data_IF_379882084239
#
_entry.id   IF_379882084239
#
_cell.length_a   1.000
_cell.length_b   1.000
_cell.length_c   1.000
_cell.angle_alpha   90.00
_cell.angle_beta   90.00
_cell.angle_gamma   90.00
#
_symmetry.space_group_name_H-M   'P 1'
#
loop_
_entity.id
_entity.type
_entity.pdbx_description
1 polymer ?
#
# COMPACT_ATOMS: atom_id res chain seq x y z
N UNK A 1 8.30 3.69 8.75
CA UNK A 1 8.22 2.60 7.48
C UNK A 1 8.94 1.61 7.56
N UNK A 2 8.51 -0.01 7.26
CA UNK A 2 9.67 -0.80 7.58
C UNK A 2 9.20 -1.67 6.50
N UNK A 3 10.41 -2.10 5.65
CA UNK A 3 10.38 -2.93 4.67
C UNK A 3 10.23 -4.10 5.17
N UNK A 4 9.06 -4.66 4.68
CA UNK A 4 8.65 -6.69 5.53
C UNK A 4 8.42 -7.32 4.18
N UNK A 5 8.57 -8.71 4.57
CA UNK A 5 8.57 -9.46 3.69
C UNK A 5 6.71 -10.13 2.71
N UNK A 6 6.24 -10.75 1.60
CA UNK A 6 5.25 -10.83 1.54
C UNK A 6 4.18 -11.81 2.42
N UNK A 7 5.07 -12.45 3.11
CA UNK A 7 4.27 -13.08 4.28
C UNK A 7 4.25 -12.24 5.34
N UNK A 8 4.83 -11.74 6.01
CA UNK A 8 4.22 -10.59 7.22
C UNK A 8 3.30 -9.98 6.43
N UNK A 9 3.73 -9.00 5.09
CA UNK A 9 2.91 -8.40 4.57
C UNK A 9 0.86 -8.86 4.36
N UNK A 10 0.98 -9.82 4.43
CA UNK A 10 -0.24 -10.65 3.92
C UNK A 10 -1.14 -10.80 5.28
N UNK A 11 0.04 -11.51 6.28
CA UNK A 11 -0.06 -11.77 7.85
C UNK A 11 -0.74 -10.16 8.18
N UNK A 12 -0.41 -9.17 7.90
CA UNK A 12 -0.62 -7.92 8.45
C UNK A 12 -2.29 -7.33 7.76
N UNK A 13 -2.40 -7.93 6.94
CA UNK A 13 -3.59 -6.99 5.81
C UNK A 13 -4.73 -7.59 6.23
N UNK A 14 -4.42 -9.26 7.34
CA UNK A 14 -5.80 -10.17 7.39
C UNK A 14 -6.42 -9.37 8.67
N UNK A 15 -5.43 -8.35 9.32
CA UNK A 15 -5.72 -7.64 10.83
C UNK A 15 -6.85 -6.26 10.39
N UNK A 16 -6.33 -6.00 8.87
CA UNK A 16 -7.17 -4.74 8.79
C UNK A 16 -8.88 -5.37 8.14
N UNK A 17 -9.09 -6.24 7.88
CA UNK A 17 -10.45 -7.40 7.67
C UNK A 17 -10.94 -7.75 8.61
N UNK A 18 -10.03 -7.45 10.05
CA UNK A 18 -10.90 -8.65 11.04
C UNK A 18 -11.51 -7.76 11.76
N UNK A 19 -12.29 -8.32 13.04
CA UNK A 19 -13.26 -7.92 14.13
C UNK A 19 -13.34 -6.54 14.15
N UNK A 20 -12.08 -6.20 14.93
CA UNK A 20 -11.77 -4.49 15.52
C UNK A 20 -12.28 -4.08 14.31
N UNK A 21 -11.69 -3.87 12.32
CA UNK A 21 -12.27 -2.94 11.54
C UNK A 21 -13.55 -2.93 11.43
N UNK A 22 -14.10 -4.23 11.28
CA UNK A 22 -15.85 -4.47 11.64
C UNK A 22 -16.15 -4.15 12.64
N UNK A 23 -16.33 -4.26 13.99
CA UNK A 23 -16.26 -3.08 14.54
C UNK A 23 -16.72 -1.84 14.21
N UNK A 24 -15.56 -1.20 14.15
CA UNK A 24 -15.71 0.34 13.86
C UNK A 24 -16.13 0.41 12.73
N UNK A 25 -16.75 -0.28 11.31
CA UNK A 25 -17.46 0.61 10.54
C UNK A 25 -19.14 -0.17 10.72
N UNK A 26 -19.29 -1.24 11.19
CA UNK A 26 -20.50 -1.40 12.16
C UNK A 26 -21.21 -0.10 12.79
N UNK A 27 -20.03 0.45 13.81
CA UNK A 27 -20.75 1.35 14.74
C UNK A 27 -20.28 3.21 14.67
N UNK A 28 -21.29 3.38 13.61
CA UNK A 28 -21.43 5.20 13.47
C UNK A 28 -21.67 5.92 14.17
N UNK A 29 -22.44 5.60 15.19
CA UNK A 29 -22.81 6.26 16.35
C UNK A 29 -21.26 6.29 17.48
N UNK A 30 -20.36 5.39 17.32
CA UNK A 30 -19.21 5.52 18.27
C UNK A 30 -18.18 6.51 17.18
N UNK A 31 -18.05 6.04 16.10
CA UNK A 31 -16.81 6.53 15.26
C UNK A 31 -17.36 7.66 14.46
N UNK A 32 -18.65 7.92 14.44
CA UNK A 32 -18.90 8.63 12.88
C UNK A 32 -19.14 8.03 11.74
N UNK A 33 -20.12 8.27 10.84
CA UNK A 33 -20.32 7.88 9.41
C UNK A 33 -18.63 8.24 8.79
N UNK A 34 -18.04 8.92 8.80
CA UNK A 34 -16.94 9.10 8.04
C UNK A 34 -16.37 8.14 8.04
N UNK A 35 -15.77 7.92 9.50
CA UNK A 35 -14.32 6.82 10.34
C UNK A 35 -14.85 5.48 9.90
N UNK A 36 -16.62 5.29 10.24
CA UNK A 36 -17.01 4.09 9.49
C UNK A 36 -16.98 3.06 8.68
N UNK A 37 -17.61 4.52 7.20
CA UNK A 37 -17.36 4.10 5.88
C UNK A 37 -15.84 3.86 5.28
N UNK A 38 -14.81 4.36 6.12
CA UNK A 38 -13.38 4.10 5.80
C UNK A 38 -13.09 3.05 6.21
N UNK A 39 -13.68 2.51 7.25
CA UNK A 39 -13.69 1.19 8.00
C UNK A 39 -13.71 0.46 6.85
N UNK A 40 -14.79 0.46 6.16
CA UNK A 40 -16.32 -0.37 5.94
C UNK A 40 -14.75 -0.41 4.36
N UNK A 41 -14.29 0.24 3.97
CA UNK A 41 -13.15 0.36 2.45
C UNK A 41 -12.12 -0.25 3.09
N UNK A 42 -11.70 0.33 3.89
CA UNK A 42 -10.44 -0.95 4.64
C UNK A 42 -10.42 -1.98 5.01
N UNK A 43 -11.76 -2.51 5.38
CA UNK A 43 -11.88 -4.29 4.77
C UNK A 43 -11.77 -5.22 3.73
N UNK A 44 -12.48 -3.56 2.67
CA UNK A 44 -12.61 -4.38 1.18
C UNK A 44 -11.40 -4.51 0.87
N UNK A 45 -10.69 -3.49 0.36
CA UNK A 45 -9.45 -3.93 -0.24
C UNK A 45 -8.40 -4.92 0.33
N UNK A 46 -8.21 -4.85 1.91
CA UNK A 46 -7.32 -5.47 2.68
C UNK A 46 -8.21 -7.27 2.22
N UNK A 47 -9.48 -7.46 2.15
CA UNK A 47 -10.16 -8.71 2.11
C UNK A 47 -9.68 -9.16 0.14
N UNK A 48 -10.03 -8.26 -0.53
CA UNK A 48 -9.54 -8.66 -1.96
C UNK A 48 -7.81 -8.61 -2.31
N UNK A 49 -6.76 -8.07 -1.37
CA UNK A 49 -5.61 -8.32 -1.46
C UNK A 49 -5.02 -9.72 -1.63
N UNK A 50 -6.03 -10.46 -0.34
CA UNK A 50 -5.76 -11.67 -0.37
C UNK A 50 -5.80 -12.65 -1.37
N UNK A 51 -6.28 -12.64 -2.63
CA UNK A 51 -6.35 -12.87 -3.95
C UNK A 51 -5.17 -12.93 -5.07
N UNK A 52 -5.02 -11.36 -4.60
CA UNK A 52 -3.94 -10.78 -5.85
C UNK A 52 -2.54 -11.57 -6.02
N UNK A 53 -2.03 -11.65 -7.56
CA UNK A 53 -0.70 -12.22 -7.82
C UNK A 53 0.03 -11.38 -7.79
N UNK A 54 1.30 -11.28 -6.79
CA UNK A 54 2.06 -10.51 -6.45
C UNK A 54 3.30 -10.34 -7.36
N UNK A 55 3.82 -9.07 -8.46
CA UNK A 55 5.10 -9.46 -9.06
C UNK A 55 6.13 -10.07 -8.51
N UNK A 56 7.37 -10.81 -9.45
CA UNK A 56 8.75 -10.59 -8.55
C UNK A 56 9.47 -9.52 -8.06
N UNK A 57 9.09 -8.57 -8.56
CA UNK A 57 9.79 -6.92 -8.27
C UNK A 57 8.95 -6.28 -7.18
N UNK A 58 7.72 -6.66 -6.50
CA UNK A 58 6.54 -6.52 -5.51
C UNK A 58 7.54 -6.28 -4.41
N UNK A 59 7.39 -4.89 -3.36
CA UNK A 59 8.28 -4.44 -2.67
C UNK A 59 6.78 -4.37 -1.82
N UNK A 60 7.20 -4.33 0.08
CA UNK A 60 6.18 -4.20 0.82
C UNK A 60 6.56 -3.67 1.96
N UNK A 61 5.69 -2.76 2.20
CA UNK A 61 6.31 -2.06 3.32
C UNK A 61 5.34 -1.56 4.64
N UNK A 62 5.19 -1.43 5.68
CA UNK A 62 4.81 -1.40 6.82
C UNK A 62 4.95 0.17 7.56
N UNK A 63 3.77 0.46 7.88
CA UNK A 63 4.23 2.28 8.46
C UNK A 63 3.60 1.61 9.72
N UNK A 64 4.68 2.04 10.71
CA UNK A 64 4.59 1.36 12.02
C UNK A 64 4.56 2.45 13.03
N UNK A 65 3.18 2.79 13.86
CA UNK A 65 3.11 3.24 15.21
C UNK A 65 3.67 2.90 16.47
N UNK A 66 4.72 2.89 16.92
CA UNK A 66 5.02 1.98 17.94
C UNK A 66 5.13 0.77 17.87
N UNK A 67 4.70 -0.24 18.25
CA UNK A 67 4.43 -1.36 17.94
C UNK A 67 3.37 -2.25 17.14
N UNK A 68 2.42 -1.23 16.33
CA UNK A 68 1.29 -1.13 15.60
C UNK A 68 1.25 -0.87 14.22
N UNK A 69 1.45 -1.95 13.36
CA UNK A 69 1.24 -1.42 12.28
C UNK A 69 -0.01 -0.28 12.01
N UNK A 70 0.04 0.83 11.05
CA UNK A 70 -1.37 1.18 11.01
C UNK A 70 -1.59 1.95 9.33
N UNK A 71 -0.24 1.59 8.45
CA UNK A 71 -0.27 1.34 6.74
C UNK A 71 0.48 0.40 6.33
N UNK A 72 0.17 -0.12 5.31
CA UNK A 72 0.53 -1.01 4.51
C UNK A 72 0.55 -0.63 3.25
N UNK A 73 1.47 -0.53 2.63
CA UNK A 73 2.08 -0.14 1.00
C UNK A 73 2.37 -1.34 0.78
N UNK A 74 1.83 -1.89 -0.61
CA UNK A 74 2.46 -2.71 -1.68
C UNK A 74 2.80 -1.96 -2.82
N UNK A 75 4.28 -2.06 -3.28
CA UNK A 75 4.70 -1.12 -4.68
C UNK A 75 4.98 -2.49 -5.67
N UNK A 76 4.66 -2.09 -6.98
CA UNK A 76 5.04 -3.04 -7.98
C UNK A 76 6.34 -1.42 -8.54
N UNK A 77 7.13 -3.00 -8.87
CA UNK A 77 8.10 -2.14 -9.80
C UNK A 77 7.54 -1.68 -10.97
N UNK A 78 8.83 -0.85 -11.75
CA UNK A 78 8.49 -0.06 -12.67
C UNK A 78 8.97 -1.24 -13.87
N UNK A 79 8.21 -1.12 -15.15
CA UNK A 79 8.88 -2.03 -16.33
C UNK A 79 10.63 -1.55 -16.60
N UNK A 80 10.65 -2.14 -17.03
CA UNK A 80 12.21 -2.35 -17.30
C UNK A 80 12.42 -2.19 -18.86
N UNK A 81 12.92 -0.63 -18.93
CA UNK A 81 13.71 -0.06 -20.26
C UNK A 81 14.02 -0.81 -21.42
N UNK A 82 14.38 -2.15 -20.74
CA UNK A 82 14.88 -3.32 -21.53
C UNK A 82 13.79 -3.84 -22.36
N UNK A 83 12.89 -3.67 -22.12
CA UNK A 83 11.16 -4.08 -22.93
C UNK A 83 10.94 -3.24 -24.04
N UNK A 84 10.88 -2.00 -23.75
CA UNK A 84 10.67 -0.84 -25.17
C UNK A 84 11.39 -0.25 -26.08
N UNK A 85 11.36 0.07 -27.00
CA UNK A 85 12.66 0.80 -27.93
C UNK A 85 13.31 1.65 -26.84
N UNK A 86 14.39 0.71 -26.89
CA UNK A 86 15.41 1.22 -25.82
C UNK A 86 16.12 2.42 -25.74
N UNK A 87 16.45 2.82 -27.40
CA UNK A 87 17.65 4.00 -28.20
C UNK A 87 16.41 5.15 -27.51
N UNK A 88 15.25 5.29 -28.21
CA UNK A 88 14.41 6.45 -27.93
C UNK A 88 14.12 6.76 -26.28
N UNK A 89 13.75 5.81 -25.86
CA UNK A 89 13.59 5.71 -23.84
C UNK A 89 14.85 6.61 -23.21
N UNK A 90 15.76 5.83 -23.73
CA UNK A 90 17.24 6.85 -23.26
C UNK A 90 17.53 8.21 -23.71
N UNK A 91 17.31 8.29 -24.97
CA UNK A 91 16.93 9.91 -25.35
C UNK A 91 15.94 10.79 -24.38
N UNK A 92 14.98 10.24 -24.28
CA UNK A 92 14.24 10.69 -23.81
C UNK A 92 13.60 10.86 -22.17
N UNK A 93 14.75 9.93 -21.67
CA UNK A 93 14.68 10.01 -19.68
C UNK A 93 16.13 9.44 -19.79
N UNK A 94 17.05 10.30 -19.64
CA UNK A 94 18.61 9.50 -19.48
C UNK A 94 18.65 9.78 -17.96
N UNK A 95 19.42 8.45 -17.77
CA UNK A 95 19.69 8.11 -16.61
C UNK A 95 18.51 7.20 -15.56
N UNK A 96 18.06 7.02 -16.39
CA UNK A 96 16.51 6.25 -15.89
C UNK A 96 16.73 4.84 -16.47
N UNK A 97 16.49 3.64 -15.50
CA UNK A 97 16.50 2.08 -15.91
C UNK A 97 15.32 1.64 -16.26
N UNK A 98 14.33 2.35 -15.33
CA UNK A 98 13.14 1.84 -15.58
C UNK A 98 11.93 3.16 -16.04
N UNK A 99 11.00 1.97 -15.86
CA UNK A 99 9.21 3.54 -15.01
C UNK A 99 9.39 3.70 -13.71
N UNK A 100 8.25 4.77 -13.06
CA UNK A 100 8.34 4.97 -11.90
C UNK A 100 7.79 3.66 -11.22
N UNK A 101 8.31 3.67 -9.83
CA UNK A 101 7.41 2.20 -9.51
C UNK A 101 5.67 2.74 -9.09
N UNK A 102 4.73 1.79 -9.46
CA UNK A 102 3.44 2.20 -9.17
C UNK A 102 3.05 2.17 -7.37
N UNK A 103 2.34 2.67 -6.99
CA UNK A 103 1.20 2.20 -6.05
C UNK A 103 -0.10 1.23 -6.11
N UNK A 104 0.11 0.23 -5.79
CA UNK A 104 -0.58 -0.97 -5.79
C UNK A 104 -1.55 -1.39 -4.79
N UNK A 105 -1.22 -1.62 -3.69
CA UNK A 105 -2.19 -1.75 -2.86
C UNK A 105 -1.65 -0.38 -1.88
N UNK A 106 -3.18 0.31 -1.10
CA UNK A 106 -2.87 0.46 0.43
C UNK A 106 -3.49 0.50 1.08
N UNK A 107 -3.31 -0.13 2.42
CA UNK A 107 -4.73 -0.02 3.51
C UNK A 107 -4.15 0.49 4.45
N UNK A 108 -5.01 1.19 4.94
CA UNK A 108 -4.38 2.05 6.05
C UNK A 108 -5.87 2.21 7.37
N UNK A 109 -4.76 2.51 8.43
CA UNK A 109 -5.93 2.05 9.67
C UNK A 109 -7.15 3.28 9.99
N UNK A 110 -8.15 2.91 10.08
CA UNK A 110 -9.36 3.78 9.40
C UNK A 110 -9.33 5.66 10.75
N UNK A 111 -8.69 5.21 11.93
CA UNK A 111 -8.41 6.12 12.86
C UNK A 111 -7.38 6.72 12.64
N UNK A 112 -6.14 6.44 11.58
CA UNK A 112 -5.13 7.07 11.31
C UNK A 112 -4.77 7.71 10.37
N UNK A 113 -5.58 9.29 10.07
CA UNK A 113 -5.16 10.29 9.01
C UNK A 113 -4.26 10.30 7.62
N UNK A 114 -3.20 10.57 8.36
CA UNK A 114 -1.82 11.26 8.05
C UNK A 114 -1.30 9.64 7.35
N UNK A 115 -2.11 8.43 7.54
CA UNK A 115 -1.09 7.10 7.29
C UNK A 115 -1.21 6.84 5.89
N UNK A 116 -2.08 7.94 4.87
CA UNK A 116 -2.25 7.19 3.62
C UNK A 116 -1.60 8.63 2.76
N UNK A 117 -0.95 9.36 3.54
CA UNK A 117 -0.13 10.38 2.78
C UNK A 117 1.40 10.06 3.10
N UNK A 118 1.84 9.60 4.47
CA UNK A 118 3.03 8.82 4.60
C UNK A 118 3.46 7.69 3.97
N UNK A 119 2.83 7.32 3.39
CA UNK A 119 2.79 5.79 2.58
C UNK A 119 2.85 6.16 1.18
N UNK A 120 2.25 7.43 0.43
CA UNK A 120 2.73 7.92 -0.38
C UNK A 120 3.62 8.68 -0.33
N UNK A 121 4.24 9.55 0.40
CA UNK A 121 5.83 9.98 0.37
C UNK A 121 6.23 9.25 0.16
N UNK A 122 6.82 8.02 0.83
CA UNK A 122 7.24 7.03 0.90
C UNK A 122 8.10 6.42 -0.13
N UNK A 123 7.17 6.59 -1.10
CA UNK A 123 6.65 5.71 -2.63
C UNK A 123 7.37 6.57 -3.32
N UNK A 124 7.32 7.85 -3.20
CA UNK A 124 8.03 8.86 -4.46
C UNK A 124 9.64 9.17 -3.71
N UNK A 125 9.65 9.16 -2.90
CA UNK A 125 11.01 9.40 -2.34
C UNK A 125 11.78 8.05 -2.64
N UNK A 126 10.84 6.54 -3.19
CA UNK A 126 12.11 5.79 -3.64
C UNK A 126 12.39 5.93 -4.80
N UNK A 127 11.59 6.58 -5.90
CA UNK A 127 11.73 6.75 -7.44
C UNK A 127 12.45 7.83 -7.76
N UNK A 128 12.62 8.57 -6.92
CA UNK A 128 13.76 9.83 -6.94
C UNK A 128 13.11 11.07 -7.46
#
# INVERSE_FOLDING_TARGET
>A
MVEINRSSFRKAAQTYHGEKIKYIADNPQEYSDFVSARAGRTAEIAEDYGTTRDSDNARYFSYQLGNKSVGLLRMEGGDSMTEFDVKRWRELFPGRTGTTSSVDLQVVHPLVENAGDILLEHQLRMDG
#
